data_IF_590046729871
#
_entry.id   IF_590046729871
#
_cell.length_a   1.000
_cell.length_b   1.000
_cell.length_c   1.000
_cell.angle_alpha   90.00
_cell.angle_beta   90.00
_cell.angle_gamma   90.00
#
_symmetry.space_group_name_H-M   'P 1'
#
loop_
_entity.id
_entity.type
_entity.pdbx_description
1 polymer ?
#
# COMPACT_ATOMS: atom_id res chain seq x y z
N UNK A 1 14.74 15.48 -35.28
CA UNK A 1 13.83 15.71 -34.43
C UNK A 1 12.44 15.93 -34.18
N UNK A 2 12.15 14.50 -33.48
CA UNK A 2 10.82 15.08 -32.74
C UNK A 2 10.79 13.24 -31.81
N UNK A 3 10.86 13.68 -30.87
CA UNK A 3 11.05 12.91 -29.13
C UNK A 3 9.52 12.07 -29.12
N UNK A 4 9.92 10.99 -30.01
CA UNK A 4 8.82 10.18 -29.13
C UNK A 4 8.74 9.59 -27.64
N UNK A 5 8.34 11.01 -27.09
CA UNK A 5 8.38 10.26 -25.17
C UNK A 5 6.74 9.80 -25.21
N UNK A 6 7.51 8.44 -25.12
CA UNK A 6 6.42 7.62 -24.36
C UNK A 6 6.67 7.27 -23.08
N UNK A 7 5.40 8.48 -22.85
CA UNK A 7 4.79 8.79 -21.31
C UNK A 7 5.14 7.53 -20.37
N UNK A 8 5.96 7.28 -19.96
CA UNK A 8 6.31 6.58 -18.67
C UNK A 8 5.54 7.30 -17.66
N UNK A 9 3.79 6.69 -17.94
CA UNK A 9 2.94 6.77 -16.67
C UNK A 9 3.73 5.55 -15.82
N UNK A 10 4.09 6.06 -14.50
CA UNK A 10 4.84 5.40 -13.59
C UNK A 10 3.25 4.48 -13.07
N UNK A 11 3.38 3.28 -13.32
CA UNK A 11 2.19 2.14 -12.16
C UNK A 11 2.09 2.71 -11.40
N UNK A 12 0.86 3.24 -10.75
CA UNK A 12 0.53 4.15 -10.14
C UNK A 12 1.10 3.11 -8.56
N UNK A 13 1.92 3.94 -7.84
CA UNK A 13 2.51 2.68 -6.84
C UNK A 13 1.38 3.23 -5.94
N UNK A 14 0.57 1.58 -5.53
CA UNK A 14 -0.45 1.45 -4.69
C UNK A 14 -0.04 2.34 -3.31
N UNK A 15 1.51 1.45 -3.26
CA UNK A 15 1.88 1.85 -1.39
C UNK A 15 1.69 3.91 -1.37
N UNK A 16 1.96 4.38 -2.80
CA UNK A 16 1.94 6.19 -2.48
C UNK A 16 0.64 6.77 -2.68
N UNK A 17 -0.54 5.94 -3.43
CA UNK A 17 -1.80 6.33 -3.38
C UNK A 17 -2.36 5.59 -1.85
N UNK A 18 -2.05 4.74 -1.22
CA UNK A 18 -2.76 4.10 0.25
C UNK A 18 -2.03 5.00 1.10
N UNK A 19 -0.76 5.78 1.06
CA UNK A 19 -0.58 6.74 1.78
C UNK A 19 -0.43 8.09 1.66
N UNK A 20 -1.16 8.93 0.58
CA UNK A 20 -1.84 9.68 0.40
C UNK A 20 -2.99 10.26 0.62
N UNK A 21 -3.88 8.25 0.90
CA UNK A 21 -5.10 8.98 1.41
C UNK A 21 -5.02 8.64 2.87
N UNK A 22 -4.19 8.26 3.50
CA UNK A 22 -3.95 8.38 4.88
C UNK A 22 -3.80 9.76 5.34
N UNK A 23 -2.85 10.24 4.73
CA UNK A 23 -2.46 11.62 4.47
C UNK A 23 -3.51 12.93 5.12
N UNK A 24 -4.41 12.77 3.56
CA UNK A 24 -5.28 13.70 3.36
C UNK A 24 -6.59 13.55 4.24
N UNK A 25 -6.89 12.31 4.79
CA UNK A 25 -7.59 12.15 6.08
C UNK A 25 -7.13 12.57 7.16
N UNK A 26 -6.29 12.66 7.55
CA UNK A 26 -5.45 12.94 8.73
C UNK A 26 -5.57 14.38 8.72
N UNK A 27 -5.30 15.17 7.85
CA UNK A 27 -5.47 16.48 7.51
C UNK A 27 -7.15 16.88 7.32
N UNK A 28 -7.73 16.33 7.24
CA UNK A 28 -9.59 15.98 7.13
C UNK A 28 -9.95 16.15 8.63
N UNK A 29 -9.41 15.32 9.58
CA UNK A 29 -9.71 15.14 11.23
C UNK A 29 -9.04 16.00 11.89
N UNK A 30 -7.48 16.23 11.64
CA UNK A 30 -6.95 17.16 12.64
C UNK A 30 -5.95 17.99 12.23
N UNK A 31 -6.71 18.28 10.70
CA UNK A 31 -6.24 20.38 10.16
C UNK A 31 -5.13 20.71 10.09
N UNK A 32 -4.39 19.48 10.35
CA UNK A 32 -2.47 19.61 10.25
C UNK A 32 -1.99 18.82 9.89
N UNK A 33 -0.88 18.81 8.83
CA UNK A 33 -0.15 17.88 8.13
C UNK A 33 0.66 16.48 9.41
N UNK A 34 0.16 15.28 9.17
CA UNK A 34 0.80 13.95 9.80
C UNK A 34 2.45 14.14 10.24
N UNK A 35 2.63 13.85 10.84
CA UNK A 35 4.40 13.83 11.78
C UNK A 35 4.82 12.44 10.75
N UNK A 36 6.15 12.86 10.57
CA UNK A 36 6.79 11.93 9.76
C UNK A 36 6.89 10.33 10.33
N UNK A 37 6.80 10.20 11.34
CA UNK A 37 6.94 8.68 12.39
C UNK A 37 5.49 8.39 12.39
N UNK A 38 4.43 9.55 11.96
CA UNK A 38 3.10 8.77 11.67
C UNK A 38 2.69 7.96 10.58
N UNK A 39 3.49 8.52 9.43
CA UNK A 39 3.53 7.98 8.34
C UNK A 39 4.65 6.93 7.81
N UNK A 40 5.81 7.06 8.51
CA UNK A 40 6.62 5.85 8.50
C UNK A 40 5.78 4.77 9.69
N UNK A 41 4.81 4.79 9.99
CA UNK A 41 4.68 3.53 10.93
C UNK A 41 2.68 3.15 10.15
N UNK A 42 2.20 4.06 9.55
CA UNK A 42 1.38 3.33 8.44
C UNK A 42 1.70 2.86 7.25
N UNK A 43 3.13 3.06 6.76
CA UNK A 43 4.14 2.77 5.69
C UNK A 43 4.44 1.34 6.27
N UNK A 44 4.60 1.22 7.58
CA UNK A 44 4.96 -0.31 8.27
C UNK A 44 3.96 -1.27 8.29
N UNK A 45 2.76 -0.63 8.83
CA UNK A 45 1.04 -1.53 8.91
C UNK A 45 0.57 -2.11 7.22
N UNK A 46 0.58 -1.12 6.24
CA UNK A 46 0.60 -1.30 5.28
C UNK A 46 1.11 -2.71 4.56
N UNK A 47 2.75 -2.72 4.50
CA UNK A 47 3.35 -3.40 4.19
C UNK A 47 3.15 -5.13 4.89
N UNK A 48 3.11 -4.62 6.40
CA UNK A 48 2.89 -6.01 7.52
C UNK A 48 1.44 -6.69 6.79
N UNK A 49 0.92 -5.49 6.62
CA UNK A 49 -0.63 -6.46 6.19
C UNK A 49 -0.81 -6.81 4.99
N UNK A 50 -0.36 -6.32 3.86
CA UNK A 50 0.11 -6.90 2.90
C UNK A 50 0.51 -8.43 3.11
N UNK A 51 1.59 -8.23 3.64
CA UNK A 51 2.73 -9.73 3.93
C UNK A 51 1.72 -10.80 4.94
N UNK A 52 0.84 -10.43 5.69
CA UNK A 52 0.04 -11.08 6.79
C UNK A 52 -0.74 -11.50 5.98
N UNK A 53 -2.01 -11.16 4.81
CA UNK A 53 -3.13 -11.27 3.99
C UNK A 53 -2.30 -12.69 3.18
N UNK A 54 -1.27 -12.26 2.59
CA UNK A 54 -0.66 -13.38 1.51
C UNK A 54 -0.25 -14.67 2.55
N UNK A 55 0.17 -14.39 3.75
CA UNK A 55 0.36 -15.29 4.30
C UNK A 55 -0.59 -16.64 4.77
N UNK A 56 -2.13 -16.12 5.12
CA UNK A 56 -3.04 -16.56 5.94
C UNK A 56 -3.68 -16.97 4.50
N UNK A 57 -3.82 -16.01 3.44
CA UNK A 57 -4.49 -16.61 1.98
C UNK A 57 -3.91 -18.26 1.57
N UNK A 58 -2.90 -17.98 1.80
CA UNK A 58 -2.09 -19.27 1.17
C UNK A 58 -2.15 -20.29 2.20
N UNK A 59 -2.33 -20.36 3.50
CA UNK A 59 -2.76 -21.56 4.76
C UNK A 59 -3.80 -22.31 3.86
N UNK A 60 -4.72 -21.22 3.56
CA UNK A 60 -5.92 -21.89 3.44
C UNK A 60 -5.85 -22.58 2.50
N UNK A 61 -5.61 -22.20 1.32
CA UNK A 61 -4.98 -23.26 -0.22
C UNK A 61 -4.66 -24.26 0.14
N UNK A 62 -3.32 -24.44 1.04
CA UNK A 62 -2.60 -25.88 1.34
C UNK A 62 -3.60 -27.02 2.31
N UNK A 63 -4.28 -26.04 3.26
CA UNK A 63 -5.17 -26.72 4.27
C UNK A 63 -5.85 -27.62 3.35
N UNK A 64 -6.62 -26.88 2.17
CA UNK A 64 -7.90 -27.32 1.67
C UNK A 64 -7.39 -28.43 0.85
N UNK A 65 -5.76 -28.78 0.42
CA UNK A 65 -5.48 -29.27 -0.72
C UNK A 65 -4.53 -30.68 0.13
N UNK A 66 -4.42 -30.63 1.44
CA UNK A 66 -4.14 -31.52 2.28
C UNK A 66 -5.29 -32.37 2.88
N UNK A 67 -6.80 -32.34 2.61
CA UNK A 67 -7.79 -32.89 3.11
C UNK A 67 -8.26 -34.33 1.97
N UNK A 68 -7.25 -34.24 0.98
CA UNK A 68 -8.19 -35.53 -0.31
C UNK A 68 -7.13 -36.51 -0.06
#
# INVERSE_FOLDING_TARGET
MAVDEGEDRPRANVMETLLSTIRERYVEEHGEEPPEEFMERARAKIVHGVATRDREEHRDIYDALADE
#
